data_IF_297655110932
#
_entry.id   IF_297655110932
#
_cell.length_a   1.000
_cell.length_b   1.000
_cell.length_c   1.000
_cell.angle_alpha   90.00
_cell.angle_beta   90.00
_cell.angle_gamma   90.00
#
_symmetry.space_group_name_H-M   'P 1'
#
loop_
_entity.id
_entity.type
_entity.pdbx_description
1 polymer ?
#
# COMPACT_ATOMS: atom_id res chain seq x y z
N UNK A 1 14.79 10.72 -8.69
CA UNK A 1 15.65 11.21 -9.97
C UNK A 1 16.51 12.73 -9.84
N UNK A 2 17.68 13.24 -9.85
CA UNK A 2 18.86 13.51 -10.11
C UNK A 2 18.60 15.42 -10.73
N UNK A 3 17.76 15.01 -11.90
CA UNK A 3 17.11 16.16 -12.78
C UNK A 3 15.48 16.43 -12.89
N UNK A 4 15.11 17.56 -12.88
CA UNK A 4 14.02 17.83 -12.84
C UNK A 4 12.80 17.32 -14.21
N UNK A 5 11.97 16.54 -13.75
CA UNK A 5 11.10 16.40 -15.03
C UNK A 5 10.75 17.64 -15.95
N UNK A 6 10.72 17.32 -17.18
CA UNK A 6 10.40 18.49 -18.67
C UNK A 6 9.07 18.74 -18.23
N UNK A 7 8.08 17.74 -17.51
CA UNK A 7 6.61 18.04 -16.93
C UNK A 7 6.39 17.83 -15.99
N UNK A 8 5.47 18.61 -15.18
CA UNK A 8 5.39 18.50 -13.61
C UNK A 8 3.44 18.37 -13.66
N UNK A 9 2.86 17.20 -13.57
CA UNK A 9 1.40 17.27 -13.29
C UNK A 9 0.65 18.54 -12.55
N UNK A 10 0.15 19.29 -12.66
CA UNK A 10 -0.93 20.22 -12.08
C UNK A 10 -1.62 18.84 -11.18
N UNK A 11 -1.47 19.07 -9.49
CA UNK A 11 -2.03 18.12 -8.56
C UNK A 11 -3.70 18.73 -8.80
N UNK A 12 -4.28 19.31 -9.11
CA UNK A 12 -5.86 20.10 -8.80
C UNK A 12 -6.34 19.10 -10.10
N UNK A 13 -5.69 18.50 -10.97
CA UNK A 13 -6.45 18.48 -12.26
C UNK A 13 -6.17 16.69 -12.65
N UNK A 14 -7.49 16.06 -12.66
CA UNK A 14 -7.00 14.73 -12.77
C UNK A 14 -6.75 14.38 -14.39
N UNK A 15 -5.92 13.79 -14.67
CA UNK A 15 -5.70 13.11 -16.05
C UNK A 15 -6.04 12.00 -16.38
N UNK A 16 -7.65 12.07 -16.69
CA UNK A 16 -8.39 11.21 -17.07
C UNK A 16 -9.99 11.64 -17.40
N UNK A 17 -10.33 10.45 -18.24
CA UNK A 17 -11.94 10.80 -18.95
C UNK A 17 -12.79 11.00 -17.97
N UNK A 18 -13.80 12.14 -17.80
CA UNK A 18 -14.86 11.98 -17.21
C UNK A 18 -15.89 10.43 -17.08
N UNK A 19 -15.76 10.00 -15.86
CA UNK A 19 -16.88 9.05 -15.07
C UNK A 19 -17.78 9.21 -16.42
N UNK A 20 -18.84 9.98 -16.34
CA UNK A 20 -20.19 9.92 -17.47
C UNK A 20 -19.83 9.16 -18.74
N UNK A 21 -18.41 9.44 -19.38
CA UNK A 21 -17.94 9.77 -20.71
C UNK A 21 -17.31 7.87 -20.71
N UNK A 22 -17.38 6.81 -19.35
CA UNK A 22 -17.12 5.46 -19.12
C UNK A 22 -18.01 4.96 -19.02
N UNK A 23 -18.29 4.22 -20.23
CA UNK A 23 -19.46 3.12 -20.66
C UNK A 23 -19.52 2.28 -19.21
N UNK A 24 -20.65 1.99 -19.00
CA UNK A 24 -21.10 0.59 -17.88
C UNK A 24 -20.56 -0.88 -18.47
N UNK A 25 -19.92 -1.67 -17.45
CA UNK A 25 -20.31 -3.07 -18.18
C UNK A 25 -21.24 -3.66 -17.53
N UNK A 26 -22.19 -4.54 -18.23
CA UNK A 26 -23.39 -5.05 -17.49
C UNK A 26 -22.49 -6.24 -16.76
N UNK A 27 -23.10 -6.25 -15.33
CA UNK A 27 -23.02 -7.51 -14.71
C UNK A 27 -22.77 -9.02 -15.10
N UNK A 28 -21.85 -9.78 -15.29
CA UNK A 28 -22.21 -11.35 -16.13
C UNK A 28 -22.67 -12.29 -14.45
N UNK A 29 -23.84 -12.80 -14.82
CA UNK A 29 -25.10 -13.60 -14.04
C UNK A 29 -24.74 -15.04 -14.34
N UNK A 30 -24.67 -15.73 -13.52
CA UNK A 30 -24.67 -17.59 -13.38
C UNK A 30 -23.07 -17.78 -13.19
N UNK A 31 -22.00 -16.76 -12.41
CA UNK A 31 -20.65 -17.62 -12.55
C UNK A 31 -20.85 -17.84 -10.62
N UNK A 32 -20.33 -18.90 -10.66
CA UNK A 32 -20.09 -20.07 -9.06
C UNK A 32 -18.73 -20.32 -9.39
N UNK A 33 -18.18 -19.04 -8.03
CA UNK A 33 -16.86 -19.45 -7.66
C UNK A 33 -16.40 -21.12 -7.05
N UNK A 34 -15.62 -21.62 -7.66
CA UNK A 34 -15.29 -23.11 -6.89
C UNK A 34 -13.86 -22.98 -6.12
N UNK A 35 -13.52 -24.17 -5.93
CA UNK A 35 -12.69 -24.42 -4.64
C UNK A 35 -10.83 -24.03 -5.70
N UNK A 36 -11.02 -24.08 -6.86
CA UNK A 36 -9.75 -23.65 -7.49
C UNK A 36 -9.50 -22.22 -7.42
N UNK A 37 -10.94 -21.23 -7.79
CA UNK A 37 -11.05 -19.71 -7.73
C UNK A 37 -10.73 -19.23 -6.61
N UNK A 38 -11.11 -19.54 -5.22
CA UNK A 38 -10.91 -19.41 -3.86
C UNK A 38 -9.33 -19.49 -3.58
N UNK A 39 -8.78 -20.97 -4.13
CA UNK A 39 -6.99 -21.08 -4.23
C UNK A 39 -6.48 -20.09 -4.58
N UNK A 40 -7.02 -19.77 -6.07
CA UNK A 40 -6.24 -18.13 -6.70
C UNK A 40 -6.11 -16.97 -6.14
N UNK A 41 -7.36 -16.66 -5.51
CA UNK A 41 -7.45 -15.71 -4.45
C UNK A 41 -6.65 -15.80 -3.55
N UNK A 42 -6.65 -16.53 -2.07
CA UNK A 42 -5.67 -17.39 -1.35
C UNK A 42 -4.08 -16.64 -1.81
N UNK A 43 -3.70 -17.13 -2.86
CA UNK A 43 -2.08 -17.10 -3.31
C UNK A 43 -1.98 -15.58 -3.95
N UNK A 44 -2.76 -15.16 -4.36
CA UNK A 44 -3.20 -13.73 -5.09
C UNK A 44 -3.01 -12.55 -4.06
N UNK A 45 -3.67 -12.90 -3.15
CA UNK A 45 -3.53 -11.79 -1.82
C UNK A 45 -2.23 -11.69 -0.92
N UNK A 46 -1.15 -11.96 -1.28
CA UNK A 46 -0.48 -12.29 -0.70
C UNK A 46 0.32 -11.15 0.71
N UNK A 47 -0.42 -9.96 0.76
CA UNK A 47 -0.95 -9.18 1.82
C UNK A 47 0.01 -7.84 1.72
N UNK A 48 1.12 -7.35 2.30
CA UNK A 48 1.76 -6.21 1.82
C UNK A 48 3.17 -6.94 1.31
N UNK A 49 3.79 -5.51 0.81
CA UNK A 49 5.09 -6.29 -0.03
C UNK A 49 5.97 -5.32 1.08
N UNK A 50 7.10 -6.13 1.51
CA UNK A 50 7.95 -5.65 2.32
C UNK A 50 8.59 -4.27 2.45
N UNK A 51 9.16 -3.85 0.79
CA UNK A 51 10.04 -2.77 0.39
C UNK A 51 8.92 -1.40 0.51
N UNK A 52 7.69 -1.74 -0.03
CA UNK A 52 7.21 -0.66 -0.48
C UNK A 52 6.33 0.02 0.85
N UNK A 53 6.11 -1.10 1.53
CA UNK A 53 5.49 -0.94 3.36
C UNK A 53 6.45 -0.35 4.04
N UNK A 54 7.44 -0.74 3.85
CA UNK A 54 9.13 0.23 4.86
C UNK A 54 9.14 1.24 4.53
N UNK A 55 9.24 1.99 3.30
CA UNK A 55 9.48 3.70 2.48
C UNK A 55 8.08 3.89 2.67
N UNK A 56 6.81 3.62 2.65
CA UNK A 56 5.44 4.31 3.48
C UNK A 56 6.12 4.80 5.18
N UNK A 57 6.25 3.26 5.89
CA UNK A 57 6.51 4.32 7.08
C UNK A 57 7.70 4.54 7.05
N UNK A 58 8.77 4.89 6.85
CA UNK A 58 9.57 6.13 6.64
C UNK A 58 9.56 6.94 5.93
N UNK A 59 8.57 7.38 4.91
CA UNK A 59 7.87 8.69 4.72
C UNK A 59 7.28 9.28 5.34
N UNK A 60 6.64 8.66 5.81
CA UNK A 60 4.89 9.19 6.49
C UNK A 60 5.68 9.27 8.12
N UNK A 61 7.14 8.92 8.53
CA UNK A 61 7.42 8.91 9.80
C UNK A 61 7.04 8.48 10.80
N UNK A 62 5.91 7.32 10.69
CA UNK A 62 5.65 6.47 11.32
C UNK A 62 6.52 5.59 12.49
N UNK A 63 7.80 5.46 11.54
CA UNK A 63 8.76 4.43 11.94
C UNK A 63 9.60 5.46 13.08
N UNK A 64 9.81 6.68 12.68
CA UNK A 64 10.27 7.67 13.53
C UNK A 64 10.31 7.93 14.83
N UNK A 65 8.77 8.10 14.77
CA UNK A 65 7.38 8.31 15.89
C UNK A 65 7.59 7.32 16.62
N UNK A 66 7.64 5.87 16.45
CA UNK A 66 7.38 4.54 16.68
C UNK A 66 8.59 3.75 17.63
N UNK A 67 9.86 4.01 16.57
CA UNK A 67 11.06 3.22 16.96
C UNK A 67 11.68 4.14 17.95
N UNK A 68 11.26 4.19 19.37
CA UNK A 68 11.68 4.70 19.83
C UNK A 68 12.92 3.84 21.19
N UNK A 69 14.06 4.36 21.65
CA UNK A 69 15.01 3.24 22.78
C UNK A 69 15.02 4.73 23.91
N UNK A 70 15.26 3.80 25.06
CA UNK A 70 15.04 4.64 26.24
C UNK A 70 16.72 5.24 26.35
N UNK A 71 17.05 5.90 27.56
CA UNK A 71 18.21 6.06 28.04
C UNK A 71 19.24 4.77 27.54
N UNK A 72 20.55 5.35 27.77
CA UNK A 72 21.53 4.07 27.31
C UNK A 72 21.97 3.72 28.55
N UNK A 73 21.82 1.55 28.48
CA UNK A 73 21.45 0.65 29.19
C UNK A 73 20.19 0.06 29.65
N UNK A 74 19.53 0.78 28.69
CA UNK A 74 18.25 0.66 28.93
C UNK A 74 17.55 -0.57 27.85
N UNK A 75 16.45 -1.53 27.60
CA UNK A 75 15.83 -1.76 27.03
C UNK A 75 14.17 -0.99 26.47
N UNK A 76 13.91 -1.36 25.50
CA UNK A 76 12.06 -0.59 25.85
C UNK A 76 11.23 -1.94 26.15
N UNK A 77 10.38 -1.64 26.79
CA UNK A 77 9.67 -2.71 27.34
C UNK A 77 8.93 -3.59 26.47
N UNK A 78 8.98 -3.42 25.46
CA UNK A 78 8.75 -4.25 24.13
C UNK A 78 10.03 -5.34 23.79
N UNK A 79 10.70 -5.16 23.77
CA UNK A 79 12.38 -5.72 23.66
C UNK A 79 12.66 -6.34 25.47
N UNK A 80 11.91 -5.88 26.17
CA UNK A 80 12.49 -6.94 27.80
C UNK A 80 11.86 -8.39 27.81
N UNK A 81 12.96 -9.04 27.93
CA UNK A 81 12.52 -10.64 28.42
C UNK A 81 12.44 -10.69 29.36
N UNK A 82 12.10 -10.08 30.51
CA UNK A 82 11.49 -10.38 31.87
C UNK A 82 10.09 -10.36 32.09
#
# INVERSE_FOLDING_TARGET
GLVPPPFVPDPRKVYAKDIGEVGAFSTVRGVELDAEDTRLCEVFSSGTVAIPWQEELLETGVFQELNVWGPPGTLPPDLDPN
#
